data_IF_495501336751
#
_entry.id   IF_495501336751
#
_cell.length_a   1.000
_cell.length_b   1.000
_cell.length_c   1.000
_cell.angle_alpha   90.00
_cell.angle_beta   90.00
_cell.angle_gamma   90.00
#
_symmetry.space_group_name_H-M   'P 1'
#
loop_
_entity.id
_entity.type
_entity.pdbx_description
1 polymer ?
#
# COMPACT_ATOMS: atom_id res chain seq x y z
N UNK A 1 8.79 23.22 4.35
CA UNK A 1 7.80 23.49 3.18
C UNK A 1 6.84 22.47 3.81
N UNK A 2 5.71 22.76 3.91
CA UNK A 2 3.98 22.17 4.67
C UNK A 2 3.41 22.17 3.23
N UNK A 3 3.80 21.05 2.70
CA UNK A 3 2.49 20.75 1.56
C UNK A 3 1.41 19.92 2.04
N UNK A 4 0.06 21.06 1.32
CA UNK A 4 -1.05 21.11 1.78
C UNK A 4 -1.32 20.22 2.03
N UNK A 5 -1.82 19.79 3.26
CA UNK A 5 -2.45 18.09 3.80
C UNK A 5 -3.78 18.05 3.40
N UNK A 6 -4.30 19.05 3.03
CA UNK A 6 -5.99 19.19 3.06
C UNK A 6 -7.03 18.22 2.59
N UNK A 7 -5.66 17.40 1.14
CA UNK A 7 -6.56 16.33 0.18
C UNK A 7 -5.55 15.48 0.70
N UNK A 8 -4.74 14.81 1.32
CA UNK A 8 -3.84 13.70 1.08
C UNK A 8 -4.58 12.75 1.91
N UNK A 9 -5.52 11.70 1.59
CA UNK A 9 -5.74 10.64 2.21
C UNK A 9 -5.27 9.26 1.19
N UNK A 10 -3.73 9.86 0.06
CA UNK A 10 -3.35 8.51 -0.73
C UNK A 10 -2.04 8.51 -0.47
N UNK A 11 -1.87 7.58 -0.30
CA UNK A 11 -0.17 7.17 0.17
C UNK A 11 0.56 6.25 -0.90
N UNK A 12 1.81 6.64 -1.81
CA UNK A 12 2.70 5.38 -2.05
C UNK A 12 3.59 5.22 -1.03
N UNK A 13 3.49 3.37 -1.08
CA UNK A 13 4.63 3.36 -0.49
C UNK A 13 5.51 2.61 -1.60
N UNK A 14 6.53 2.34 -1.26
CA UNK A 14 7.73 2.11 -1.80
C UNK A 14 8.35 0.76 -0.91
N UNK A 15 8.09 -0.53 -1.47
CA UNK A 15 7.99 -1.69 -1.04
C UNK A 15 9.24 -2.33 -2.13
N UNK A 16 10.33 -1.61 -1.84
CA UNK A 16 11.40 -2.34 -2.67
C UNK A 16 11.38 -3.86 -2.91
N UNK A 17 10.50 -4.87 -4.15
CA UNK A 17 10.70 -5.91 -3.90
C UNK A 17 11.89 -6.89 -4.62
N UNK A 18 12.06 -7.97 -3.88
CA UNK A 18 13.35 -8.26 -4.48
C UNK A 18 12.99 -9.51 -5.80
N UNK A 19 11.65 -9.60 -6.08
CA UNK A 19 11.52 -10.34 -7.37
C UNK A 19 11.28 -9.87 -8.39
N UNK A 20 12.10 -8.80 -8.79
CA UNK A 20 12.41 -8.78 -9.95
C UNK A 20 13.95 -8.21 -10.22
N UNK A 21 14.07 -9.30 -10.65
CA UNK A 21 15.96 -9.93 -11.52
C UNK A 21 16.78 -10.64 -11.22
N UNK A 22 16.10 -11.71 -10.63
CA UNK A 22 17.25 -13.16 -10.19
C UNK A 22 16.17 -14.41 -10.08
N UNK A 23 16.59 -14.80 -11.08
CA UNK A 23 16.04 -16.20 -11.75
C UNK A 23 15.54 -17.13 -10.73
N UNK A 24 16.28 -16.95 -9.43
CA UNK A 24 16.51 -17.88 -8.20
C UNK A 24 15.66 -18.03 -6.97
N UNK A 25 14.79 -16.46 -6.85
CA UNK A 25 13.70 -16.30 -5.95
C UNK A 25 12.21 -16.43 -6.44
N UNK A 26 12.13 -16.39 -7.79
CA UNK A 26 10.96 -17.16 -8.38
C UNK A 26 10.27 -18.29 -7.81
N UNK A 27 9.52 -18.33 -6.45
CA UNK A 27 8.97 -19.00 -6.08
C UNK A 27 7.83 -19.27 -5.31
N UNK A 28 7.42 -18.03 -4.84
CA UNK A 28 6.06 -17.50 -4.50
C UNK A 28 4.73 -17.09 -5.46
N UNK A 29 4.13 -17.71 -5.78
CA UNK A 29 3.25 -17.30 -6.90
C UNK A 29 2.25 -16.35 -6.40
N UNK A 30 2.56 -16.07 -5.14
CA UNK A 30 0.87 -15.32 -4.27
C UNK A 30 1.61 -14.21 -3.37
N UNK A 31 2.83 -13.79 -3.70
CA UNK A 31 3.74 -12.53 -3.05
C UNK A 31 3.13 -11.61 -3.03
N UNK A 32 2.67 -11.16 -4.09
CA UNK A 32 1.63 -10.13 -4.32
C UNK A 32 0.27 -9.97 -3.42
N UNK A 33 -0.38 -10.93 -3.10
CA UNK A 33 -1.55 -10.96 -2.03
C UNK A 33 -0.86 -10.93 -0.46
N UNK A 34 0.09 -11.71 -0.31
CA UNK A 34 0.98 -11.35 1.13
C UNK A 34 1.30 -9.86 0.77
N UNK A 35 1.97 -8.86 0.29
CA UNK A 35 2.05 -7.69 0.17
C UNK A 35 0.91 -7.14 0.41
N UNK A 36 -0.04 -7.36 -0.57
CA UNK A 36 -1.64 -6.73 -0.45
C UNK A 36 -2.20 -6.46 0.69
N UNK A 37 -1.83 -7.70 1.65
CA UNK A 37 -2.99 -8.70 2.84
C UNK A 37 -2.14 -7.80 4.16
N UNK A 38 -0.90 -7.59 4.05
CA UNK A 38 0.05 -6.74 4.78
C UNK A 38 -0.50 -5.15 4.90
N UNK A 39 -0.50 -5.08 3.84
CA UNK A 39 -0.58 -3.38 4.11
C UNK A 39 -2.04 -3.08 4.13
N UNK A 40 -2.90 -4.31 4.08
CA UNK A 40 -5.04 -3.92 4.41
C UNK A 40 -4.72 -4.30 6.03
N UNK A 41 -4.17 -5.95 6.67
CA UNK A 41 -3.71 -5.56 8.08
C UNK A 41 -3.13 -4.18 8.72
N UNK A 42 -2.20 -3.91 8.26
CA UNK A 42 -1.51 -2.18 8.92
C UNK A 42 -2.00 -1.35 8.85
N UNK A 43 -3.44 -1.36 7.56
CA UNK A 43 -4.26 -0.13 7.66
C UNK A 43 -5.39 -0.34 8.53
N UNK A 44 -6.06 -1.68 8.58
CA UNK A 44 -6.71 -2.00 9.23
C UNK A 44 -7.10 -1.74 10.77
N UNK A 45 -5.93 -1.35 11.27
CA UNK A 45 -5.16 -0.87 12.82
C UNK A 45 -5.33 0.38 12.80
N UNK A 46 -5.63 1.25 12.28
CA UNK A 46 -5.74 2.75 11.32
C UNK A 46 -7.01 3.13 11.65
N UNK A 47 -8.14 2.74 11.11
CA UNK A 47 -9.37 2.93 10.70
C UNK A 47 -9.17 2.61 9.23
N UNK A 48 -8.51 1.58 8.52
CA UNK A 48 -8.34 0.83 7.03
C UNK A 48 -8.56 1.50 6.14
N UNK A 49 -8.38 0.67 4.76
CA UNK A 49 -7.99 0.52 3.13
C UNK A 49 -9.06 0.72 2.69
N UNK A 50 -9.75 1.86 1.72
CA UNK A 50 -10.76 1.68 0.73
C UNK A 50 -9.97 1.36 -0.48
N UNK A 51 -8.61 1.27 -0.96
CA UNK A 51 -8.14 0.63 -2.11
C UNK A 51 -6.31 0.46 -2.14
N UNK A 52 -6.17 -0.91 -2.14
CA UNK A 52 -4.72 -1.14 -2.31
C UNK A 52 -4.90 -1.56 -4.04
N UNK A 53 -3.57 -0.92 -4.69
CA UNK A 53 -3.14 -1.61 -6.34
C UNK A 53 -1.98 -1.90 -5.72
N UNK A 54 -0.69 -2.90 -6.24
CA UNK A 54 0.34 -3.22 -5.99
C UNK A 54 0.37 -3.08 -7.54
N UNK A 55 1.71 -2.12 -7.69
CA UNK A 55 2.65 -2.15 -9.67
C UNK A 55 3.17 -3.11 -9.54
N UNK A 56 3.00 -4.19 -10.07
CA UNK A 56 4.00 -5.46 -10.19
C UNK A 56 5.11 -5.32 -11.33
N UNK A 57 4.41 -4.05 -12.24
CA UNK A 57 5.37 -3.63 -13.58
C UNK A 57 6.74 -2.86 -12.62
N UNK A 58 6.37 -1.76 -11.65
CA UNK A 58 7.13 -0.70 -11.03
C UNK A 58 8.75 -1.63 -10.54
N UNK A 59 10.04 -1.17 -11.09
CA UNK A 59 10.78 -1.56 -10.46
C UNK A 59 11.43 -1.45 -9.13
N UNK A 60 10.62 -0.51 -9.15
CA UNK A 60 10.53 0.08 -7.43
C UNK A 60 9.69 -0.70 -6.11
N UNK A 61 9.02 -1.39 -6.88
CA UNK A 61 7.82 -2.11 -6.07
C UNK A 61 6.48 -1.32 -5.36
N UNK A 62 5.95 -0.23 -6.66
CA UNK A 62 4.99 0.67 -5.94
C UNK A 62 3.58 -0.26 -5.47
N UNK A 63 3.39 0.71 -4.25
CA UNK A 63 1.76 0.07 -3.76
C UNK A 63 1.23 0.78 -3.38
N UNK A 64 0.34 1.44 -3.79
CA UNK A 64 -0.63 2.47 -3.94
C UNK A 64 -2.19 2.32 -2.74
N UNK A 65 -2.24 3.26 -2.06
CA UNK A 65 -3.48 3.30 -1.23
C UNK A 65 -3.94 4.44 -1.06
N UNK A 66 -5.34 3.98 -0.63
CA UNK A 66 -6.26 5.03 -0.27
C UNK A 66 -7.06 5.11 0.61
N UNK A 67 -7.16 5.79 1.74
CA UNK A 67 -7.59 5.40 3.17
C UNK A 67 -9.03 6.33 3.05
N UNK A 68 -9.25 6.06 4.45
CA UNK A 68 -11.03 6.31 4.40
C UNK A 68 -11.01 8.36 4.67
N UNK A 69 -9.81 8.08 5.85
CA UNK A 69 -9.68 9.35 6.17
C UNK A 69 -8.28 10.02 6.09
N UNK A 70 -7.85 11.54 6.58
CA UNK A 70 -6.66 12.09 6.68
C UNK A 70 -5.94 11.02 7.56
N UNK A 71 -6.68 11.05 8.62
CA UNK A 71 -6.00 10.92 10.09
C UNK A 71 -5.42 9.81 9.87
N UNK A 72 -6.19 8.76 8.90
CA UNK A 72 -6.00 6.73 8.95
C UNK A 72 -4.90 7.04 8.15
N UNK A 73 -4.53 8.05 7.14
CA UNK A 73 -3.44 7.78 5.87
C UNK A 73 -2.03 7.84 6.96
N UNK A 74 -2.26 9.32 7.94
CA UNK A 74 -1.23 10.27 8.63
C UNK A 74 -0.67 8.45 9.40
N UNK A 75 -1.95 7.57 10.50
CA UNK A 75 -1.28 6.93 10.72
C UNK A 75 -0.62 5.62 10.07
N UNK A 76 -0.90 5.68 9.09
CA UNK A 76 -0.64 4.35 8.20
C UNK A 76 1.00 4.83 7.93
N UNK A 77 1.15 5.48 7.08
CA UNK A 77 2.68 6.61 6.95
C UNK A 77 3.32 6.18 8.30
N UNK A 78 3.13 6.78 9.47
CA UNK A 78 3.65 6.36 10.79
C UNK A 78 4.18 4.56 11.35
N UNK A 79 2.83 4.06 10.60
CA UNK A 79 3.58 2.95 11.22
C UNK A 79 4.17 2.37 10.17
N UNK A 80 3.89 2.46 8.40
CA UNK A 80 4.59 1.81 7.88
C UNK A 80 6.24 2.01 7.28
N UNK A 81 6.21 3.90 7.25
CA UNK A 81 7.59 3.96 6.82
C UNK A 81 8.37 4.10 7.95
N UNK A 82 9.66 3.81 7.41
CA UNK A 82 10.75 2.69 8.25
C UNK A 82 10.74 1.84 8.25
N UNK A 83 10.12 0.99 8.47
CA UNK A 83 9.67 0.10 8.55
C UNK A 83 10.94 -0.71 7.98
N UNK A 84 11.08 -2.46 7.52
CA UNK A 84 11.90 -3.42 7.34
C UNK A 84 10.81 -4.45 6.37
N UNK A 85 11.04 -4.41 5.20
CA UNK A 85 10.43 -5.39 4.68
C UNK A 85 11.45 -6.41 3.67
N UNK A 86 11.70 -7.47 3.46
CA UNK A 86 12.07 -8.30 2.80
C UNK A 86 14.02 -7.52 2.63
N UNK A 87 14.27 -7.43 3.48
CA UNK A 87 16.01 -6.62 3.73
C UNK A 87 15.84 -5.63 3.32
N UNK A 88 14.92 -4.57 3.10
CA UNK A 88 14.66 -3.27 2.57
C UNK A 88 13.97 -2.57 3.78
N UNK A 89 14.24 -1.08 3.59
CA UNK A 89 13.42 -0.11 4.25
C UNK A 89 12.29 0.44 3.50
N UNK A 90 10.81 0.19 3.61
CA UNK A 90 9.75 0.77 3.51
C UNK A 90 9.73 2.28 3.45
N UNK A 91 9.94 3.05 2.18
CA UNK A 91 9.39 4.65 2.37
C UNK A 91 8.00 4.92 1.55
N UNK A 92 6.96 5.78 2.61
CA UNK A 92 5.77 6.40 2.40
C UNK A 92 5.65 7.79 1.74
N UNK A 93 4.89 7.71 0.74
CA UNK A 93 4.92 9.47 0.55
C UNK A 93 3.55 9.69 0.17
N UNK A 94 3.27 11.03 0.27
CA UNK A 94 1.85 11.61 -0.04
C UNK A 94 1.59 11.65 -1.53
N UNK A 95 0.44 11.27 -2.04
CA UNK A 95 0.02 11.24 -3.07
C UNK A 95 -1.30 11.99 -3.58
N UNK A 96 -0.63 13.46 -4.25
CA UNK A 96 -1.97 14.17 -4.71
C UNK A 96 -3.43 13.27 -4.98
N UNK A 97 -4.30 13.22 -4.64
CA UNK A 97 -6.01 12.40 -4.66
C UNK A 97 -6.11 12.76 -6.12
N UNK A 98 -6.11 13.91 -6.73
CA UNK A 98 -6.37 13.94 -8.30
C UNK A 98 -5.72 13.29 -9.09
N UNK A 99 -4.47 13.05 -9.01
CA UNK A 99 -3.55 12.26 -9.58
C UNK A 99 -3.53 11.06 -9.53
N UNK A 100 -4.28 10.61 -8.08
CA UNK A 100 -4.24 9.07 -7.76
C UNK A 100 -5.81 9.26 -8.18
N UNK A 101 -6.61 9.06 -8.72
CA UNK A 101 -8.15 9.02 -9.03
C UNK A 101 -7.81 9.24 -10.75
N UNK A 102 -6.37 10.05 -11.17
CA UNK A 102 -6.62 10.05 -12.67
C UNK A 102 -5.76 8.31 -13.22
N UNK A 103 -5.28 7.80 -11.99
CA UNK A 103 -4.65 6.38 -12.34
C UNK A 103 -5.66 5.51 -12.36
N UNK A 104 -6.55 5.38 -11.18
CA UNK A 104 -7.20 4.33 -10.40
C UNK A 104 -8.86 5.31 -10.41
N UNK A 105 -9.49 5.80 -11.64
CA UNK A 105 -11.04 6.16 -11.46
C UNK A 105 -12.19 5.17 -10.84
N UNK A 106 -11.71 4.14 -10.66
CA UNK A 106 -12.92 3.26 -9.72
C UNK A 106 -12.65 3.62 -8.25
N UNK A 107 -11.24 4.20 -8.07
CA UNK A 107 -10.80 3.79 -6.45
C UNK A 107 -11.35 5.69 -6.02
N UNK A 108 -11.94 6.64 -7.05
CA UNK A 108 -12.86 7.59 -6.40
C UNK A 108 -14.01 7.79 -5.66
N UNK A 109 -14.68 6.31 -6.10
CA UNK A 109 -16.38 5.96 -5.56
C UNK A 109 -16.18 4.56 -4.20
N UNK A 110 -14.97 4.40 -4.08
CA UNK A 110 -14.66 3.01 -3.84
C UNK A 110 -15.31 3.70 -1.98
N UNK A 111 -16.02 2.96 -1.42
CA UNK A 111 -16.15 3.20 -0.05
C UNK A 111 -16.43 1.75 1.20
N UNK A 112 -16.26 1.23 0.54
CA UNK A 112 -15.85 -0.09 1.30
C UNK A 112 -14.66 -0.38 1.81
N UNK A 113 -14.45 -0.83 3.15
CA UNK A 113 -13.43 -0.90 3.66
C UNK A 113 -12.66 -2.03 3.41
N UNK A 114 -11.59 -2.52 2.71
CA UNK A 114 -10.89 -3.63 2.17
C UNK A 114 -10.70 -4.43 3.23
N UNK A 115 -11.00 -6.07 3.51
CA UNK A 115 -10.52 -7.41 4.27
C UNK A 115 -9.61 -7.75 3.78
N UNK A 116 -8.74 -8.03 4.53
CA UNK A 116 -7.23 -9.28 4.26
C UNK A 116 -7.57 -10.54 3.32
N UNK A 117 -7.46 -11.28 2.76
CA UNK A 117 -7.65 -12.20 2.15
C UNK A 117 -7.81 -13.70 3.53
N UNK A 118 -8.64 -14.36 3.60
CA UNK A 118 -8.69 -15.20 4.42
C UNK A 118 -7.69 -16.16 4.18
N UNK A 119 -6.37 -16.21 3.83
CA UNK A 119 -6.02 -17.49 3.39
C UNK A 119 -4.72 -17.58 4.87
N UNK A 120 -4.45 -16.49 5.53
CA UNK A 120 -3.78 -16.77 6.72
C UNK A 120 -4.33 -17.36 7.93
N UNK A 121 -5.71 -18.02 7.47
CA UNK A 121 -6.09 -19.01 8.86
C UNK A 121 -4.70 -20.72 8.90
N UNK A 122 -3.91 -20.54 9.42
CA UNK A 122 -3.38 -21.90 10.07
C UNK A 122 -1.85 -22.05 8.97
N UNK A 123 -1.12 -22.14 10.22
CA UNK A 123 0.26 -22.35 10.51
C UNK A 123 0.33 -22.67 12.03
#
# INVERSE_FOLDING_TARGET
>A
MLHNQSNLRVLRLLIQNHYHKDSRWETNPTWDVEIRDDVIEECNKHGGVFHVYLDKASPQGNVYVKCPSIATAVAAVNSLHGRWFAGRVITAAYVPLINYHSLFPDAMTAQQLLLPSAARRGL
#
